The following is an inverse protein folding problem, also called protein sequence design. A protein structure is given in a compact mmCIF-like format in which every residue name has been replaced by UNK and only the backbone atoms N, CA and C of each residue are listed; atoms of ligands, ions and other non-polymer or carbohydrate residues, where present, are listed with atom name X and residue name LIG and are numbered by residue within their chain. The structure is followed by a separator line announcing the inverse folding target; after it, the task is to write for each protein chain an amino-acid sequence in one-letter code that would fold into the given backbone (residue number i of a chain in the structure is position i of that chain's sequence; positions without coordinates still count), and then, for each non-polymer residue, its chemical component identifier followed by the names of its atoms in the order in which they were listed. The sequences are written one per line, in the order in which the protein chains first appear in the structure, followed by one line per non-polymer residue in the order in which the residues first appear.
data_IF_300449441877
#
_entry.id   IF_300449441877
#
_cell.length_a   1.000
_cell.length_b   1.000
_cell.length_c   1.000
_cell.angle_alpha   90.00
_cell.angle_beta   90.00
_cell.angle_gamma   90.00
#
_symmetry.space_group_name_H-M   'P 1'
#
loop_
_entity.id
_entity.type
_entity.pdbx_description
1 polymer ?
#
# COMPACT_ATOMS: atom_id res chain seq x y z
N UNK A 1 9.46 0.42 -3.92
CA UNK A 1 8.65 1.25 -4.64
C UNK A 1 7.52 1.16 -5.81
N UNK A 2 7.69 0.65 -6.51
CA UNK A 2 6.49 0.12 -7.76
C UNK A 2 5.32 -0.50 -7.01
N UNK A 3 5.70 -1.72 -5.92
CA UNK A 3 4.82 -2.49 -5.66
C UNK A 3 3.71 -1.43 -4.64
N UNK A 4 4.52 -0.67 -3.64
CA UNK A 4 3.61 0.68 -3.22
C UNK A 4 2.60 1.33 -3.81
N UNK A 5 3.16 1.93 -5.28
CA UNK A 5 2.60 2.53 -6.06
C UNK A 5 1.53 1.79 -6.50
N UNK A 6 1.36 0.37 -7.02
CA UNK A 6 0.45 0.03 -7.79
C UNK A 6 -1.00 -0.38 -6.27
N UNK A 7 -0.58 -0.81 -5.10
CA UNK A 7 -0.95 -0.92 -4.44
C UNK A 7 -2.07 -0.13 -4.12
N UNK A 8 -1.17 1.01 -3.66
CA UNK A 8 -1.64 2.22 -2.88
C UNK A 8 -2.62 3.04 -4.20
N UNK A 9 -2.49 2.41 -5.49
CA UNK A 9 -3.28 3.34 -6.46
C UNK A 9 -4.83 2.23 -6.44
N UNK A 10 -4.54 1.14 -6.09
CA UNK A 10 -5.99 -0.35 -5.91
C UNK A 10 -6.24 0.09 -4.93
N UNK A 11 -6.14 0.64 -3.35
CA UNK A 11 -6.46 0.84 -2.38
C UNK A 11 -7.89 2.46 -2.74
N UNK A 12 -7.09 3.38 -3.44
CA UNK A 12 -7.64 4.48 -3.69
C UNK A 12 -8.67 4.28 -4.39
N UNK A 13 -8.32 3.77 -5.34
CA UNK A 13 -9.46 3.05 -6.43
C UNK A 13 -10.86 2.56 -5.60
N UNK A 14 -10.93 1.64 -4.62
CA UNK A 14 -11.45 1.13 -4.38
C UNK A 14 -12.48 1.76 -3.34
N UNK A 15 -11.31 2.79 -2.54
CA UNK A 15 -11.95 3.70 -1.51
C UNK A 15 -12.85 4.89 -1.54
N UNK A 16 -12.60 5.58 -3.28
CA UNK A 16 -13.33 6.58 -3.21
C UNK A 16 -15.02 5.68 -4.42
N UNK A 17 -14.57 4.98 -4.89
CA UNK A 17 -15.67 3.92 -5.69
C UNK A 17 -17.06 3.95 -4.20
N UNK A 18 -16.59 3.25 -3.25
CA UNK A 18 -17.44 2.89 -1.77
C UNK A 18 -17.84 4.17 -1.36
N UNK A 19 -16.61 5.57 -1.07
CA UNK A 19 -17.03 6.48 -0.44
C UNK A 19 -18.09 7.30 -1.44
N UNK A 20 -17.79 7.28 -3.07
CA UNK A 20 -19.25 7.95 -3.69
C UNK A 20 -20.39 7.33 -4.21
N UNK A 21 -20.05 6.20 -4.35
CA UNK A 21 -21.66 5.15 -4.56
C UNK A 21 -21.70 4.41 -3.69
N UNK A 22 -21.68 4.60 -2.36
CA UNK A 22 -22.22 3.82 -1.35
C UNK A 22 -23.81 4.54 -1.20
N UNK A 23 -24.22 6.03 -1.16
CA UNK A 23 -25.00 6.42 -1.16
C UNK A 23 -26.02 6.53 -2.32
N UNK A 24 -25.42 5.82 -3.34
CA UNK A 24 -26.67 5.58 -4.85
C UNK A 24 -26.93 4.75 -4.49
N UNK A 25 -25.95 3.33 -4.19
CA UNK A 25 -26.33 2.05 -3.80
C UNK A 25 -27.25 1.79 -2.91
N UNK A 26 -27.24 2.50 -1.65
CA UNK A 26 -28.05 2.12 -0.67
C UNK A 26 -29.42 3.20 -1.21
N UNK A 27 -30.01 4.06 -1.79
CA UNK A 27 -30.84 4.87 -1.79
C UNK A 27 -31.44 4.77 -2.95
N UNK A 28 -30.59 4.19 -3.98
CA UNK A 28 -31.46 3.52 -5.02
C UNK A 28 -31.83 1.74 -5.39
N UNK A 29 -30.89 1.27 -4.52
CA UNK A 29 -31.86 -0.07 -5.03
C UNK A 29 -32.40 -0.42 -3.51
N UNK A 30 -32.19 0.00 -2.57
CA UNK A 30 -33.25 -0.15 -1.36
C UNK A 30 -34.51 1.08 -1.21
N UNK A 31 -34.54 1.66 -2.40
CA UNK A 31 -35.26 2.84 -1.87
C UNK A 31 -35.52 3.36 -0.50
N UNK A 32 -34.39 4.02 -0.42
CA UNK A 32 -34.56 4.36 1.13
C UNK A 32 -33.99 5.79 1.11
N UNK A 33 -34.96 6.43 2.16
CA UNK A 33 -35.38 8.02 2.07
C UNK A 33 -33.96 8.67 2.85
N UNK A 34 -33.93 9.98 2.80
CA UNK A 34 -32.73 10.80 2.45
C UNK A 34 -31.99 10.76 3.77
N UNK A 35 -32.48 10.91 4.80
CA UNK A 35 -32.08 10.65 6.15
C UNK A 35 -31.86 9.79 6.40
N UNK A 36 -32.41 8.59 6.24
CA UNK A 36 -31.73 6.89 6.62
C UNK A 36 -30.63 7.22 5.69
N UNK A 37 -30.65 7.06 4.72
CA UNK A 37 -29.26 7.47 3.44
C UNK A 37 -28.40 7.44 4.08
N UNK A 38 -28.34 8.44 4.81
CA UNK A 38 -26.92 9.77 4.78
C UNK A 38 -26.74 9.22 6.02
N UNK A 39 -27.44 8.41 7.35
CA UNK A 39 -26.51 7.69 8.36
C UNK A 39 -26.44 6.31 8.05
N UNK A 40 -27.24 5.72 7.59
CA UNK A 40 -26.59 4.09 6.50
C UNK A 40 -25.20 4.38 5.75
N UNK A 41 -25.06 5.20 5.07
CA UNK A 41 -23.78 5.65 4.48
C UNK A 41 -22.56 6.02 5.10
N UNK A 42 -22.98 6.50 6.78
CA UNK A 42 -22.11 7.45 7.20
C UNK A 42 -21.52 6.38 8.32
N UNK A 43 -22.20 5.17 8.61
CA UNK A 43 -22.15 4.37 9.31
C UNK A 43 -20.74 3.39 9.31
N UNK A 44 -20.44 2.73 8.37
CA UNK A 44 -19.48 2.07 7.77
C UNK A 44 -18.06 2.97 8.08
N UNK A 45 -18.11 4.30 8.13
CA UNK A 45 -16.78 5.10 8.63
C UNK A 45 -16.75 5.18 9.37
N UNK A 46 -17.63 5.57 10.17
CA UNK A 46 -17.79 5.65 12.00
C UNK A 46 -17.39 4.44 11.99
N UNK A 47 -17.76 3.09 12.27
CA UNK A 47 -17.22 2.00 12.51
C UNK A 47 -15.77 1.81 12.37
N UNK A 48 -14.99 2.10 10.71
CA UNK A 48 -13.93 2.06 10.37
C UNK A 48 -13.26 2.90 11.87
N UNK A 49 -13.51 4.27 11.38
CA UNK A 49 -13.00 5.13 12.72
C UNK A 49 -12.36 4.64 13.94
N UNK A 50 -13.47 3.87 14.76
CA UNK A 50 -13.67 2.91 16.04
C UNK A 50 -12.56 1.68 16.19
N UNK A 51 -12.49 1.34 15.03
CA UNK A 51 -11.50 -0.25 14.54
C UNK A 51 -10.29 0.50 14.13
N UNK A 52 -9.87 1.69 13.50
CA UNK A 52 -8.49 2.08 13.60
C UNK A 52 -8.08 2.07 15.05
N UNK A 53 -8.45 2.36 16.07
CA UNK A 53 -7.48 2.07 17.31
C UNK A 53 -6.92 0.96 17.61
N UNK A 54 -7.88 0.09 17.86
CA UNK A 54 -7.55 -1.04 18.27
C UNK A 54 -6.35 -2.49 17.25
N UNK A 55 -6.68 -1.59 15.48
CA UNK A 55 -6.24 -2.54 14.75
C UNK A 55 -4.82 -1.50 14.62
N UNK A 56 -4.24 -0.69 14.89
CA UNK A 56 -3.20 0.12 15.13
C UNK A 56 -2.70 -0.48 16.24
N UNK A 57 -3.13 -0.82 17.47
CA UNK A 57 -2.43 -1.24 18.84
C UNK A 57 -2.28 -2.55 18.52
N UNK A 58 -2.65 -3.47 18.47
CA UNK A 58 -2.35 -4.40 17.78
C UNK A 58 -1.29 -4.85 17.34
N UNK A 59 -0.91 -4.05 15.91
CA UNK A 59 0.06 -4.05 15.14
C UNK A 59 0.94 -3.65 15.76
N UNK A 60 1.42 -2.77 16.75
CA UNK A 60 2.08 -2.20 17.22
C UNK A 60 2.95 -2.91 18.31
N UNK A 61 2.16 -3.91 18.99
CA UNK A 61 2.06 -4.38 20.10
C UNK A 61 2.96 -5.42 19.80
N UNK A 62 2.56 -6.68 18.74
CA UNK A 62 2.80 -7.43 18.18
C UNK A 62 4.42 -7.25 17.56
N UNK A 63 4.56 -6.18 16.48
CA UNK A 63 5.85 -5.60 16.41
C UNK A 63 6.65 -5.65 17.91
N UNK A 64 6.15 -5.01 18.73
CA UNK A 64 6.83 -4.60 19.81
C UNK A 64 7.82 -5.71 20.35
N UNK A 65 6.97 -6.92 20.88
CA UNK A 65 6.82 -8.22 21.24
C UNK A 65 7.35 -9.19 20.42
N UNK A 66 8.10 -8.62 19.27
CA UNK A 66 8.62 -9.61 18.55
C UNK A 66 7.91 -10.85 18.20
N UNK A 67 6.87 -10.92 18.23
CA UNK A 67 5.71 -11.88 17.59
C UNK A 67 6.09 -11.71 16.53
N UNK A 68 5.66 -10.34 14.81
CA UNK A 68 5.65 -10.30 14.11
C UNK A 68 7.03 -9.41 13.42
N UNK A 69 7.81 -10.08 12.41
CA UNK A 69 8.11 -8.83 11.65
C UNK A 69 7.79 -7.98 11.42
N UNK A 70 8.36 -6.60 11.23
CA UNK A 70 7.83 -5.52 10.44
C UNK A 70 6.75 -5.37 8.92
N UNK A 71 7.87 -6.23 8.17
CA UNK A 71 7.45 -6.58 7.00
C UNK A 71 6.23 -7.68 6.97
N UNK A 72 6.31 -8.26 7.61
CA UNK A 72 5.25 -9.29 8.17
C UNK A 72 4.10 -8.74 8.21
N UNK A 73 3.88 -7.95 9.74
CA UNK A 73 2.85 -7.21 9.81
C UNK A 73 2.41 -6.31 9.35
N UNK A 74 3.26 -5.38 8.02
CA UNK A 74 2.53 -4.79 6.68
C UNK A 74 1.84 -5.47 6.11
N UNK A 75 2.09 -6.59 5.83
CA UNK A 75 1.57 -7.61 5.06
C UNK A 75 0.55 -8.54 5.52
N UNK A 76 0.24 -8.74 6.26
CA UNK A 76 -1.36 -9.24 7.12
C UNK A 76 -1.97 -8.13 7.01
N UNK A 77 -1.77 -6.39 7.55
CA UNK A 77 -2.54 -5.75 8.08
C UNK A 77 -2.87 -5.57 6.68
N UNK A 78 -2.22 -4.88 5.67
CA UNK A 78 -2.43 -4.71 4.24
C UNK A 78 -3.60 -5.66 3.28
N UNK A 79 -3.19 -7.29 3.61
CA UNK A 79 -4.43 -8.36 3.59
C UNK A 79 -5.42 -8.35 3.99
N UNK A 80 -5.63 -7.64 5.38
CA UNK A 80 -6.77 -7.65 6.11
C UNK A 80 -7.61 -6.66 4.99
N UNK A 81 -6.60 -5.21 4.81
CA UNK A 81 -7.25 -4.17 4.95
C UNK A 81 -8.14 -3.90 3.16
N UNK A 82 -7.50 -5.14 2.41
CA UNK A 82 -7.85 -4.88 0.70
C UNK A 82 -8.52 -6.45 0.48
N UNK A 83 -8.52 -7.60 0.98
CA UNK A 83 -9.03 -8.90 0.22
C UNK A 83 -10.19 -9.19 1.45
N UNK A 84 -10.24 -8.52 2.81
CA UNK A 84 -11.70 -8.65 3.62
C UNK A 84 -12.56 -7.67 2.80
N UNK A 85 -12.03 -6.49 2.60
CA UNK A 85 -13.10 -5.73 1.58
C UNK A 85 -13.67 -6.25 0.10
N UNK A 86 -12.20 -7.01 -0.64
CA UNK A 86 -12.61 -7.65 -1.36
C UNK A 86 -13.67 -8.52 -1.75
N UNK A 87 -13.46 -9.75 -0.65
CA UNK A 87 -14.86 -10.68 -0.28
C UNK A 87 -15.93 -10.03 -0.18
N UNK A 88 -16.13 -9.34 0.92
CA UNK A 88 -17.18 -8.54 1.04
C UNK A 88 -17.74 -8.06 0.23
N UNK A 89 -17.38 -7.55 -0.90
CA UNK A 89 -17.84 -6.71 -2.34
C UNK A 89 -17.93 -7.80 -3.32
N UNK A 90 -17.79 -8.66 -3.24
CA UNK A 90 -18.21 -10.41 -4.12
C UNK A 90 -19.51 -10.56 -3.31
N UNK A 91 -19.75 -10.93 -1.97
CA UNK A 91 -20.73 -10.89 -1.01
C UNK A 91 -21.47 -10.14 -1.39
N UNK A 92 -21.78 -9.18 -1.30
CA UNK A 92 -22.25 -7.57 -1.71
C UNK A 92 -23.31 -7.97 -3.27
N UNK A 93 -21.83 -8.38 -4.09
CA UNK A 93 -22.43 -8.93 -5.66
C UNK A 93 -24.10 -9.81 -5.22
N UNK A 94 -24.47 -10.47 -4.94
CA UNK A 94 -25.30 -11.81 -4.57
C UNK A 94 -26.27 -11.19 -3.78
N UNK A 95 -26.29 -9.67 -2.95
CA UNK A 95 -27.49 -9.50 -2.63
C UNK A 95 -28.22 -8.91 -3.04
N UNK A 96 -29.87 -9.25 -3.01
CA UNK A 96 -30.69 -8.84 -3.53
C UNK A 96 -31.98 -7.99 -2.35
N UNK A 97 -32.79 -6.80 -3.18
CA UNK A 97 -33.86 -6.24 -2.63
C UNK A 97 -34.04 -6.14 -1.91
N UNK A 98 -34.31 -7.40 -1.27
CA UNK A 98 -35.26 -8.20 -0.14
C UNK A 98 -34.08 -8.01 1.11
N UNK A 99 -33.12 -7.63 1.04
CA UNK A 99 -32.20 -8.22 2.09
C UNK A 99 -30.95 -7.08 2.83
N UNK A 100 -31.96 -5.93 2.52
CA UNK A 100 -31.31 -4.74 2.58
C UNK A 100 -30.00 -4.63 4.30
N UNK A 101 -30.95 -5.29 5.19
CA UNK A 101 -29.23 -5.50 6.09
C UNK A 101 -28.21 -6.48 6.08
N UNK A 102 -28.15 -7.31 5.33
CA UNK A 102 -27.28 -8.26 4.85
C UNK A 102 -25.87 -7.27 3.94
N UNK A 103 -26.55 -6.18 2.72
CA UNK A 103 -25.85 -5.59 2.50
C UNK A 103 -25.14 -4.00 3.16
N UNK A 104 -25.99 -3.76 4.08
CA UNK A 104 -25.65 -2.98 5.10
C UNK A 104 -24.61 -3.71 6.31
N UNK A 105 -24.48 -4.61 6.63
CA UNK A 105 -23.58 -5.37 7.23
C UNK A 105 -22.10 -5.82 6.03
N UNK A 106 -22.17 -6.23 5.02
CA UNK A 106 -21.26 -6.39 4.29
C UNK A 106 -21.11 -4.99 4.21
N UNK A 107 -21.12 -4.27 3.78
CA UNK A 107 -20.77 -2.43 3.65
C UNK A 107 -20.23 -1.66 5.09
N UNK A 108 -20.59 -2.11 6.33
CA UNK A 108 -19.83 -1.72 6.99
C UNK A 108 -18.60 -2.63 7.36
N UNK A 109 -18.61 -3.86 7.61
CA UNK A 109 -17.65 -4.64 7.53
C UNK A 109 -16.19 -4.32 6.47
N UNK A 110 -17.20 -4.18 5.34
CA UNK A 110 -15.88 -3.77 4.22
C UNK A 110 -15.03 -2.55 4.43
N UNK A 111 -15.76 -1.64 4.64
CA UNK A 111 -15.25 -0.13 5.51
C UNK A 111 -14.18 -0.12 6.61
N UNK A 112 -14.62 -1.00 7.59
CA UNK A 112 -14.17 -0.91 8.69
C UNK A 112 -13.05 -2.19 8.54
N UNK A 113 -12.98 -3.03 7.75
CA UNK A 113 -11.77 -4.19 7.52
C UNK A 113 -10.56 -3.39 6.79
N UNK A 114 -10.94 -2.29 5.72
CA UNK A 114 -10.04 -1.26 5.04
C UNK A 114 -8.86 -0.48 5.78
N UNK A 115 -9.36 0.03 6.96
CA UNK A 115 -8.49 0.89 7.64
C UNK A 115 -7.23 -0.04 8.35
N UNK A 116 -7.59 -1.01 8.05
CA UNK A 116 -5.83 -1.73 8.15
C UNK A 116 -4.98 -1.53 7.81
N UNK A 117 -5.12 -1.02 6.11
CA UNK A 117 -4.25 -0.91 5.42
C UNK A 117 -3.09 0.66 6.09
N UNK A 118 -3.67 1.51 6.71
CA UNK A 118 -2.89 2.25 7.71
C UNK A 118 -1.62 1.51 8.61
N UNK A 119 -1.89 0.25 9.23
CA UNK A 119 -0.86 -0.41 9.71
C UNK A 119 0.10 -1.35 8.71
N UNK A 120 -0.51 -1.34 7.22
CA UNK A 120 0.28 -2.31 5.86
C UNK A 120 0.65 -1.07 4.90
N UNK A 121 0.79 -1.10 3.89
CA UNK A 121 1.30 -0.18 2.94
C UNK A 121 1.45 1.37 2.73
N UNK A 122 0.37 1.73 3.74
CA UNK A 122 0.60 3.67 3.87
C UNK A 122 2.04 3.35 4.92
N UNK A 123 2.25 3.31 6.13
CA UNK A 123 2.71 3.53 6.91
C UNK A 123 4.70 2.60 5.79
N UNK A 124 4.46 1.61 4.67
CA UNK A 124 5.92 1.40 4.43
C UNK A 124 6.90 2.12 3.79
N UNK A 125 6.29 3.39 3.20
CA UNK A 125 7.03 4.39 2.75
C UNK A 125 8.28 4.81 3.95
N UNK A 126 7.76 4.95 5.10
CA UNK A 126 8.89 5.21 6.31
C UNK A 126 9.61 3.90 6.58
N UNK A 127 9.10 3.08 6.24
CA UNK A 127 10.10 1.64 6.77
C UNK A 127 11.17 1.56 5.22
N UNK A 128 10.73 2.16 4.20
CA UNK A 128 11.37 1.91 2.53
C UNK A 128 12.61 3.11 2.90
N UNK A 129 11.99 4.15 3.34
CA UNK A 129 13.23 5.60 3.62
C UNK A 129 12.50 6.44 4.04
N UNK A 130 13.28 6.23 5.51
CA UNK A 130 12.89 6.88 6.76
C UNK A 130 13.35 8.94 6.23
N UNK A 131 14.24 8.95 5.33
CA UNK A 131 14.86 10.71 5.30
C UNK A 131 13.96 10.95 3.59
N UNK A 132 13.66 9.50 3.03
CA UNK A 132 12.49 10.35 1.91
C UNK A 132 11.00 9.65 1.84
N UNK A 133 10.54 9.19 3.16
CA UNK A 133 8.82 9.04 2.81
C UNK A 133 8.23 9.77 2.69
N UNK A 134 8.58 11.37 3.05
CA UNK A 134 7.72 12.74 2.36
C UNK A 134 7.84 12.46 0.76
N UNK A 135 8.68 12.83 0.35
CA UNK A 135 8.55 12.52 -1.31
C UNK A 135 7.84 10.89 -1.76
N UNK A 136 8.41 10.01 -1.36
CA UNK A 136 7.81 8.69 -1.55
C UNK A 136 6.15 8.83 -1.31
N UNK A 137 5.68 8.89 -0.85
CA UNK A 137 4.17 9.29 -0.37
C UNK A 137 3.67 10.21 -1.52
N UNK A 138 3.83 10.91 -1.63
CA UNK A 138 3.72 12.36 -2.87
C UNK A 138 3.59 11.61 -4.34
N UNK A 139 4.32 11.09 -4.32
CA UNK A 139 4.41 10.47 -5.67
C UNK A 139 4.00 9.19 -5.69
N UNK A 140 3.50 8.70 -4.74
CA UNK A 140 2.65 7.17 -4.45
C UNK A 140 0.93 8.23 -4.56
N UNK A 141 1.22 9.05 -3.80
CA UNK A 141 -0.64 9.61 -3.91
C UNK A 141 -0.74 10.62 -5.18
N UNK A 142 0.13 11.06 -5.41
CA UNK A 142 -0.10 11.72 -7.13
C UNK A 142 -0.74 10.92 -8.28
N UNK A 143 -0.07 9.39 -8.36
CA UNK A 143 -0.79 8.38 -9.40
C UNK A 143 -1.86 7.44 -8.44
N UNK A 144 -2.09 7.54 -7.31
CA UNK A 144 -3.47 6.96 -7.08
C UNK A 144 -4.37 8.25 -6.78
N UNK A 145 -4.05 9.53 -7.04
CA UNK A 145 -5.09 10.22 -7.08
C UNK A 145 -5.74 10.61 -8.33
N UNK A 146 -4.99 9.91 -9.44
CA UNK A 146 -5.31 9.79 -10.77
C UNK A 146 -6.73 8.40 -10.82
N UNK A 147 -6.40 7.82 -9.61
CA UNK A 147 -6.97 6.58 -9.78
C UNK A 147 -8.54 6.89 -8.85
N UNK A 148 -8.30 7.72 -8.08
CA UNK A 148 -9.45 8.31 -7.84
C UNK A 148 -10.97 9.35 -7.99
N UNK A 149 -9.97 9.96 -9.46
CA UNK A 149 -10.87 10.33 -10.04
C UNK A 149 -11.58 9.66 -11.21
N UNK A 150 -10.76 8.79 -11.40
CA UNK A 150 -11.33 8.13 -12.69
C UNK A 150 -12.30 6.80 -11.85
N UNK A 151 -12.34 5.79 -10.47
CA UNK A 151 -12.97 4.93 -10.32
C UNK A 151 -14.15 5.99 -10.15
N UNK A 152 -15.08 6.48 -9.87
CA UNK A 152 -16.34 7.23 -9.73
C UNK A 152 -16.76 7.26 -11.32
N UNK A 153 -16.06 7.66 -11.97
CA UNK A 153 -16.77 7.65 -13.55
C UNK A 153 -16.80 6.76 -14.21
N UNK A 154 -15.79 5.58 -13.83
CA UNK A 154 -16.08 3.76 -14.81
C UNK A 154 -17.34 3.43 -13.46
N UNK A 155 -17.23 3.29 -12.33
CA UNK A 155 -18.56 3.11 -11.88
C UNK A 155 -19.81 4.15 -12.90
N UNK A 156 -19.62 5.37 -12.87
CA UNK A 156 -21.22 5.72 -13.36
C UNK A 156 -21.28 5.24 -14.64
N UNK A 157 -20.09 4.81 -15.60
CA UNK A 157 -20.80 4.25 -17.04
C UNK A 157 -21.30 2.90 -16.96
N UNK A 158 -20.35 1.91 -16.02
CA UNK A 158 -20.85 0.53 -15.58
C UNK A 158 -22.32 0.70 -15.29
N UNK A 159 -22.57 1.11 -13.53
CA UNK A 159 -23.89 1.51 -13.58
C UNK A 159 -24.82 2.81 -14.37
N UNK A 160 -25.52 2.90 -15.23
CA UNK A 160 -26.39 3.43 -15.82
C UNK A 160 -27.73 3.59 -15.59
N UNK A 161 -28.42 2.64 -14.80
CA UNK A 161 -29.35 2.07 -14.42
C UNK A 161 -29.08 1.69 -12.65
N UNK A 162 -29.39 2.53 -11.75
CA UNK A 162 -28.86 2.61 -10.58
C UNK A 162 -30.18 1.53 -9.71
N UNK A 163 -30.62 1.29 -9.81
CA UNK A 163 -32.05 0.26 -9.58
C UNK A 163 -31.30 -0.94 -9.76
N UNK A 164 -30.77 -1.27 -10.87
CA UNK A 164 -30.61 -2.44 -11.78
C UNK A 164 -29.21 -3.21 -10.60
N UNK A 165 -29.52 -4.14 -9.46
CA UNK A 165 -28.85 -4.95 -9.14
C UNK A 165 -27.51 -5.70 -9.73
N UNK A 166 -27.90 -5.79 -11.07
CA UNK A 166 -27.00 -6.56 -12.05
C UNK A 166 -25.77 -5.48 -12.48
N UNK A 167 -25.95 -4.16 -12.03
CA UNK A 167 -25.03 -3.64 -12.99
C UNK A 167 -23.93 -3.26 -11.90
N UNK A 168 -24.78 -3.31 -10.59
CA UNK A 168 -23.79 -2.46 -9.41
C UNK A 168 -22.95 -3.95 -8.99
N UNK A 169 -23.53 -5.15 -9.11
CA UNK A 169 -22.61 -6.53 -9.65
C UNK A 169 -21.29 -6.54 -9.87
N UNK A 170 -21.52 -6.05 -11.20
CA UNK A 170 -20.23 -5.55 -12.03
C UNK A 170 -19.27 -5.08 -11.42
N UNK A 171 -19.52 -3.53 -10.94
CA UNK A 171 -19.13 -3.13 -10.06
C UNK A 171 -18.50 -3.53 -9.46
N UNK A 172 -18.88 -4.53 -8.42
CA UNK A 172 -18.62 -4.57 -7.20
C UNK A 172 -17.74 -5.58 -7.43
N UNK A 173 -17.41 -6.25 -8.63
CA UNK A 173 -16.44 -7.34 -8.94
C UNK A 173 -15.43 -6.48 -9.37
N UNK A 174 -15.42 -5.55 -10.39
CA UNK A 174 -14.34 -5.31 -10.84
C UNK A 174 -13.34 -4.25 -9.50
N UNK A 175 -13.94 -3.93 -9.12
CA UNK A 175 -13.28 -3.34 -7.56
C UNK A 175 -12.87 -4.36 -6.64
N UNK A 176 -13.02 -5.41 -6.69
CA UNK A 176 -13.09 -6.89 -5.41
C UNK A 176 -11.76 -7.07 -6.32
N UNK A 177 -11.21 -7.47 -7.80
CA UNK A 177 -10.26 -7.87 -8.88
C UNK A 177 -9.05 -6.49 -8.36
N UNK A 178 -9.91 -5.25 -8.55
CA UNK A 178 -8.80 -4.39 -8.32
C UNK A 178 -7.66 -4.31 -6.85
N UNK A 179 -8.77 -4.37 -5.78
CA UNK A 179 -8.43 -4.60 -4.28
C UNK A 179 -6.90 -6.06 -4.28
N UNK A 180 -8.08 -7.51 -4.55
CA UNK A 180 -7.04 -8.44 -5.00
C UNK A 180 -5.59 -8.32 -5.66
N UNK A 181 -5.52 -7.86 -6.83
CA UNK A 181 -4.50 -7.59 -7.19
C UNK A 181 -3.31 -6.64 -6.37
N UNK A 182 -4.16 -5.64 -5.93
CA UNK A 182 -3.15 -4.49 -5.65
C UNK A 182 -2.28 -5.04 -4.66
N UNK A 183 -3.23 -5.98 -3.47
CA UNK A 183 -2.26 -6.57 -2.23
C UNK A 183 -1.35 -7.68 -2.97
N UNK A 184 -2.28 -8.49 -3.51
CA UNK A 184 -0.94 -9.61 -4.41
C UNK A 184 0.32 -9.10 -5.04
N UNK A 185 0.01 -7.72 -5.18
CA UNK A 185 1.47 -7.43 -5.80
C UNK A 185 1.99 -6.45 -4.54
N UNK A 186 1.65 -6.31 -3.56
CA UNK A 186 2.67 -6.01 -2.32
C UNK A 186 2.85 -7.34 -1.67
N UNK A 187 2.20 -8.40 -1.33
CA UNK A 187 2.55 -9.86 -1.14
C UNK A 187 3.63 -10.22 -1.88
N UNK A 188 3.78 -10.05 -2.93
CA UNK A 188 4.84 -10.72 -3.53
C UNK A 188 6.26 -9.21 -3.79
N UNK A 189 5.63 -8.41 -3.97
CA UNK A 189 7.21 -7.53 -4.66
C UNK A 189 7.15 -6.35 -3.44
N UNK A 190 6.47 -6.56 -2.06
CA UNK A 190 6.92 -5.40 -1.16
C UNK A 190 6.96 -5.79 -0.03
N UNK A 191 8.13 -5.10 0.33
CA UNK A 191 9.44 -5.13 1.33
C UNK A 191 9.43 -3.88 2.33
N UNK A 192 9.89 -4.44 3.52
CA UNK A 192 9.82 -2.78 4.81
C UNK A 192 11.44 -3.03 4.88
N UNK A 193 12.47 -3.59 3.85
CA UNK A 193 13.85 -3.73 4.33
C UNK A 193 13.87 -1.70 3.96
N UNK A 194 14.78 -1.25 4.92
CA UNK A 194 15.78 0.29 4.11
C UNK A 194 16.14 0.02 3.02
N UNK A 195 15.65 1.41 1.93
CA UNK A 195 16.56 0.49 0.43
C UNK A 195 17.96 1.71 0.59
N UNK A 196 19.01 0.83 -0.38
CA UNK A 196 19.86 2.06 -0.39
C UNK A 196 20.37 3.37 -0.71
N UNK A 197 19.71 3.75 -1.77
CA UNK A 197 19.71 5.22 -1.59
C UNK A 197 18.43 6.11 -0.58
N UNK A 198 18.76 5.45 0.43
CA UNK A 198 17.97 6.20 1.79
C UNK A 198 19.00 7.22 2.29
N UNK A 199 20.52 6.43 2.18
CA UNK A 199 21.75 7.44 2.76
C UNK A 199 22.86 7.85 1.75
N UNK A 200 22.07 8.36 0.23
CA UNK A 200 23.56 8.80 -0.54
C UNK A 200 24.46 9.33 -0.05
N UNK A 201 24.75 9.83 1.12
CA UNK A 201 26.45 10.19 1.80
C UNK A 201 26.61 9.29 2.00
N UNK A 202 26.20 8.32 2.52
CA UNK A 202 27.24 6.81 3.33
C UNK A 202 28.01 6.39 1.92
N UNK A 203 26.76 6.17 1.13
CA UNK A 203 27.62 5.05 -0.07
C UNK A 203 28.55 6.09 -0.95
N UNK A 204 28.39 6.96 -1.38
CA UNK A 204 29.45 7.92 -2.09
C UNK A 204 30.90 8.27 -0.90
N UNK A 205 30.46 8.15 0.70
CA UNK A 205 31.44 7.52 1.25
C UNK A 205 32.53 6.54 1.05
N UNK A 206 31.69 5.43 0.84
CA UNK A 206 31.93 4.36 1.35
C UNK A 206 32.61 3.97 -0.62
N UNK A 207 32.31 4.47 -1.30
CA UNK A 207 32.98 4.56 -2.61
C UNK A 207 34.10 4.84 -2.77
N UNK A 208 34.39 6.41 -1.87
CA UNK A 208 35.47 7.53 -2.10
C UNK A 208 36.65 6.93 -0.56
N UNK A 209 36.27 5.77 -0.02
CA UNK A 209 37.22 4.90 0.98
C UNK A 209 37.56 4.02 0.00
N UNK A 210 36.50 3.03 -0.81
CA UNK A 210 37.07 2.27 -1.55
C UNK A 210 38.48 2.40 -2.86
N UNK A 211 38.15 3.57 -3.31
CA UNK A 211 38.86 4.09 -4.27
C UNK A 211 40.21 4.69 -3.41
N UNK A 212 40.36 5.39 -2.49
CA UNK A 212 41.13 5.82 -1.52
C UNK A 212 42.06 4.37 -0.97
N UNK A 213 41.89 3.66 -0.90
CA UNK A 213 42.13 2.81 -0.32
C UNK A 213 42.81 1.55 -1.50
N UNK A 214 42.18 1.25 -3.17
CA UNK A 214 42.79 0.77 -4.16
C UNK A 214 44.24 1.77 -4.51
N UNK A 215 44.03 3.18 -4.42
CA UNK A 215 45.09 3.84 -4.64
C UNK A 215 45.83 3.92 -3.66
N UNK A 216 46.06 3.66 -2.33
CA UNK A 216 46.92 3.23 -1.23
C UNK A 216 47.71 2.10 -2.12
N UNK A 217 47.07 0.88 -2.16
CA UNK A 217 47.24 -0.66 -2.49
C UNK A 217 48.38 -0.36 -3.79
N UNK A 218 48.05 0.75 -4.61
CA UNK A 218 48.28 0.64 -5.83
C UNK A 218 49.84 1.35 -5.46
N UNK A 219 49.90 2.08 -4.99
CA UNK A 219 50.94 3.08 -5.08
C UNK A 219 52.30 2.47 -3.82
N UNK A 220 51.74 1.57 -2.95
CA UNK A 220 52.49 0.50 -2.43
C UNK A 220 53.26 -0.67 -3.01
N UNK A 221 52.56 -1.15 -4.05
CA UNK A 221 53.24 -1.85 -4.88
C UNK A 221 54.00 -1.49 -6.13
N UNK A 222 54.07 -0.20 -7.02
CA UNK A 222 54.68 0.62 -7.39
C UNK A 222 55.88 0.99 -6.39
N UNK A 223 56.16 1.30 -5.61
CA UNK A 223 56.89 1.58 -4.34
C UNK A 223 58.08 0.30 -4.10
N UNK A 224 57.45 -0.65 -4.06
CA UNK A 224 58.03 -2.47 -3.95
C UNK A 224 58.81 -2.68 -4.65
N UNK A 225 58.39 -2.60 -6.27
CA UNK A 225 59.04 -2.48 -7.08
C UNK A 225 60.08 -1.84 -7.76
N UNK A 226 60.47 -0.78 -7.48
CA UNK A 226 61.41 0.72 -7.14
C UNK A 226 62.39 0.51 -6.15
N UNK A 227 61.71 -0.28 -5.22
CA UNK A 227 63.00 -0.45 -4.10
C UNK A 227 63.38 -1.74 -4.55
N UNK A 228 63.05 -3.00 -5.21
CA UNK A 228 63.90 -4.34 -5.73
C UNK A 228 64.51 -3.34 -6.74
N UNK A 229 64.15 -3.02 -7.85
CA UNK A 229 65.05 -2.49 -8.94
C UNK A 229 66.43 -1.96 -8.31
N UNK A 230 66.28 -0.68 -7.23
CA UNK A 230 67.15 -0.49 -6.79
C UNK A 230 68.14 -1.69 -5.82
N UNK A 231 67.67 -2.22 -5.47
CA UNK A 231 68.30 -3.37 -4.49
C UNK A 231 69.22 -4.69 -5.62
N UNK A 232 68.55 -4.51 -6.68
CA UNK A 232 69.11 -5.65 -7.54
C UNK A 232 70.74 -4.62 -8.74
N UNK A 233 70.46 -3.20 -9.26
CA UNK A 233 71.49 -2.84 -9.16
C UNK A 233 72.82 -2.63 -8.29
N UNK A 234 72.25 -2.62 -7.18
CA UNK A 234 73.31 -2.39 -5.91
C UNK A 234 74.19 -4.12 -5.65
N UNK A 235 74.03 -4.38 -6.42
CA UNK A 235 74.28 -5.79 -6.22
C UNK A 235 75.33 -6.28 -7.70
N UNK A 236 75.41 -5.71 -8.61
CA UNK A 236 76.40 -5.74 -9.73
C UNK A 236 77.53 -3.94 -9.89
N UNK A 237 77.82 -3.99 -8.67
CA UNK A 237 78.89 -2.73 -8.67
C UNK A 237 79.40 -3.20 -7.63
#
# INVERSE_FOLDING_TARGET
MWALLVTQSAHTWGFWMLLTKIPSYIGSVFDTDIQNNGLWSALPYLTAWICSFPISYISDVLIKRNVLTVQASRKICNTIGEWIPAIALVGLGYVTKEQPGIARALLIFAVASNVAIYCGHNVNHMDLSPNFAGPLMGITNTVANICSILAPLIASVIVKHPDNVGEWRNMFFLTSIIYFLGNLTFIVFGTSKIQEWNDPIKEKKDISMSSATESSVEKGYAQREKDTEKMDLGKES
#
